data_IF_706563371166
#
_entry.id   IF_706563371166
#
_cell.length_a   1.000
_cell.length_b   1.000
_cell.length_c   1.000
_cell.angle_alpha   90.00
_cell.angle_beta   90.00
_cell.angle_gamma   90.00
#
_symmetry.space_group_name_H-M   'P 1'
#
loop_
_entity.id
_entity.type
_entity.pdbx_description
1 polymer ?
#
# COMPACT_ATOMS: atom_id res chain seq x y z
N UNK A 1 14.60 -6.79 9.44
CA UNK A 1 14.19 -6.86 7.77
C UNK A 1 14.52 -8.47 7.24
N UNK A 2 14.54 -9.36 7.80
CA UNK A 2 15.13 -10.51 7.14
C UNK A 2 13.28 -11.02 6.99
N UNK A 3 12.54 -10.69 7.23
CA UNK A 3 10.91 -11.09 7.07
C UNK A 3 10.69 -10.60 5.45
N UNK A 4 11.80 -9.63 4.68
CA UNK A 4 10.93 -8.99 3.58
C UNK A 4 11.78 -9.99 2.42
N UNK A 5 12.67 -10.61 2.54
CA UNK A 5 13.04 -11.95 1.59
C UNK A 5 12.39 -12.77 1.77
N UNK A 6 12.01 -13.13 3.19
CA UNK A 6 11.26 -14.47 3.57
C UNK A 6 9.61 -14.04 2.93
N UNK A 7 9.42 -13.11 2.44
CA UNK A 7 7.96 -12.48 2.03
C UNK A 7 8.15 -11.96 0.67
N UNK A 8 9.00 -12.50 0.14
CA UNK A 8 8.87 -11.69 -1.52
C UNK A 8 8.40 -12.00 -2.88
N UNK A 9 7.73 -13.75 -2.16
CA UNK A 9 6.42 -13.82 -3.27
C UNK A 9 5.21 -12.86 -2.82
N UNK A 10 4.77 -12.64 -1.40
CA UNK A 10 3.48 -12.46 -1.47
C UNK A 10 3.58 -10.11 -1.45
N UNK A 11 4.67 -9.91 -1.14
CA UNK A 11 5.16 -8.64 -1.26
C UNK A 11 4.99 -8.13 -3.00
N UNK A 12 5.82 -9.20 -4.12
CA UNK A 12 5.40 -9.14 -5.11
C UNK A 12 4.52 -9.08 -5.85
N UNK A 13 3.45 -10.03 -5.43
CA UNK A 13 2.33 -10.22 -5.54
C UNK A 13 1.35 -8.76 -5.46
N UNK A 14 1.45 -8.25 -3.80
CA UNK A 14 0.83 -7.27 -3.43
C UNK A 14 0.88 -6.17 -4.20
N UNK A 15 2.26 -6.17 -4.69
CA UNK A 15 2.88 -5.02 -5.20
C UNK A 15 2.05 -5.05 -7.05
N UNK A 16 2.16 -5.65 -7.47
CA UNK A 16 1.80 -5.90 -9.06
C UNK A 16 -0.18 -6.05 -8.94
N UNK A 17 -0.72 -6.35 -7.75
CA UNK A 17 -1.84 -5.78 -7.84
C UNK A 17 -2.44 -4.66 -7.00
N UNK A 18 -1.71 -3.97 -6.86
CA UNK A 18 -1.45 -2.42 -6.67
C UNK A 18 -1.51 -1.63 -7.65
N UNK A 19 -0.27 -2.07 -8.09
CA UNK A 19 -0.40 -1.40 -10.00
C UNK A 19 -1.52 -1.56 -10.64
N UNK A 20 -2.39 -3.14 -10.81
CA UNK A 20 -2.95 -3.43 -11.77
C UNK A 20 -4.43 -2.68 -11.03
N UNK A 21 -4.73 -2.02 -9.93
CA UNK A 21 -5.62 -1.13 -9.17
C UNK A 21 -5.40 -0.14 -9.83
N UNK A 22 -3.93 0.86 -9.47
CA UNK A 22 -3.27 1.76 -9.96
C UNK A 22 -3.90 2.15 -11.66
N UNK A 23 -3.59 1.51 -11.97
CA UNK A 23 -3.86 1.42 -13.83
C UNK A 23 -5.36 1.13 -13.86
N UNK A 24 -6.35 0.77 -13.27
CA UNK A 24 -7.53 0.55 -13.85
C UNK A 24 -8.17 1.60 -12.78
N UNK A 25 -7.94 2.23 -12.01
CA UNK A 25 -7.83 3.64 -11.69
C UNK A 25 -7.77 4.83 -12.63
N UNK A 26 -6.66 4.67 -13.06
CA UNK A 26 -5.98 5.65 -13.98
C UNK A 26 -5.46 5.65 -15.23
N UNK A 27 -6.24 5.72 -16.03
CA UNK A 27 -6.06 4.79 -17.49
C UNK A 27 -5.09 5.72 -18.61
N UNK A 28 -4.67 6.94 -17.96
CA UNK A 28 -3.80 7.68 -18.53
C UNK A 28 -2.21 6.74 -18.88
N UNK A 29 -1.91 7.37 -19.77
CA UNK A 29 -0.78 7.29 -20.53
C UNK A 29 0.55 7.52 -20.10
N UNK A 30 1.43 6.53 -19.81
CA UNK A 30 2.64 7.01 -18.64
C UNK A 30 3.55 6.28 -19.15
N UNK A 31 4.93 6.80 -18.89
CA UNK A 31 6.58 6.23 -19.57
C UNK A 31 6.65 5.64 -18.88
N UNK A 32 7.92 4.48 -19.44
CA UNK A 32 8.38 3.64 -18.35
C UNK A 32 8.88 4.01 -17.03
N UNK A 33 9.84 5.30 -17.01
CA UNK A 33 9.95 5.87 -15.70
C UNK A 33 8.45 6.06 -14.87
N UNK A 34 8.00 6.23 -15.22
CA UNK A 34 6.66 6.37 -13.87
C UNK A 34 6.46 4.70 -13.51
N UNK A 35 6.36 4.15 -14.34
CA UNK A 35 6.12 2.80 -13.90
C UNK A 35 7.25 1.77 -13.39
N UNK A 36 8.44 2.13 -13.06
CA UNK A 36 9.54 1.91 -12.72
C UNK A 36 9.20 2.84 -10.75
N UNK A 37 9.22 3.90 -10.77
CA UNK A 37 8.82 4.81 -9.85
C UNK A 37 7.67 4.11 -9.04
N UNK A 38 6.52 4.30 -10.11
CA UNK A 38 5.31 3.50 -9.09
C UNK A 38 5.19 1.74 -8.38
N UNK A 39 6.04 1.03 -9.26
CA UNK A 39 6.87 -0.23 -8.75
C UNK A 39 7.17 -0.48 -7.70
N UNK A 40 8.51 0.55 -7.47
CA UNK A 40 9.24 0.82 -6.55
C UNK A 40 8.63 1.49 -4.75
N UNK A 41 7.88 2.11 -5.37
CA UNK A 41 6.73 2.82 -4.19
C UNK A 41 5.64 1.42 -4.06
N UNK A 42 5.16 1.04 -4.90
CA UNK A 42 3.80 -0.23 -4.36
C UNK A 42 4.83 -1.30 -3.50
N UNK A 43 5.67 -1.80 -3.99
CA UNK A 43 6.90 -2.80 -3.58
C UNK A 43 6.98 -1.97 -1.86
N UNK A 44 7.75 -1.25 -2.00
CA UNK A 44 7.89 -0.54 -0.44
C UNK A 44 6.57 -0.53 0.22
N UNK A 45 5.12 0.03 -0.14
CA UNK A 45 4.19 0.17 1.07
C UNK A 45 3.89 -1.62 0.94
N UNK A 46 3.99 -2.10 0.38
CA UNK A 46 3.73 -3.39 0.40
C UNK A 46 4.75 -4.48 1.51
N UNK A 47 5.83 -4.11 1.32
CA UNK A 47 6.92 -4.82 2.53
C UNK A 47 6.27 -4.16 3.78
N UNK A 48 6.39 -2.54 3.92
CA UNK A 48 5.56 -1.88 5.23
C UNK A 48 4.70 -2.80 5.87
N UNK A 49 3.76 -2.76 4.64
CA UNK A 49 2.18 -3.34 5.20
C UNK A 49 2.20 -4.88 5.67
N UNK A 50 3.41 -5.88 5.06
CA UNK A 50 3.69 -7.16 5.30
C UNK A 50 4.69 -7.18 6.94
N UNK A 51 5.29 -6.43 7.10
CA UNK A 51 5.54 -5.76 8.60
C UNK A 51 5.29 -5.71 9.61
N UNK A 52 4.11 -4.70 9.29
CA UNK A 52 2.98 -4.43 10.15
C UNK A 52 1.64 -5.27 10.35
N UNK A 53 1.28 -6.06 9.49
CA UNK A 53 0.70 -7.37 9.81
C UNK A 53 1.49 -8.63 10.07
N UNK A 54 2.54 -9.09 10.15
CA UNK A 54 3.23 -9.69 10.92
C UNK A 54 3.15 -9.30 12.62
N UNK A 55 3.22 -7.88 12.80
CA UNK A 55 3.17 -7.64 14.35
C UNK A 55 2.22 -7.26 14.67
N UNK A 56 1.23 -7.48 13.99
CA UNK A 56 -0.09 -7.12 14.56
C UNK A 56 -0.86 -8.07 15.71
N UNK A 57 -0.72 -7.15 17.11
CA UNK A 57 -1.01 -7.97 18.17
C UNK A 57 -2.81 -8.82 17.56
N UNK A 58 -3.29 -9.74 18.65
CA UNK A 58 -4.52 -10.53 18.01
C UNK A 58 -5.36 -9.92 19.00
N UNK A 59 -5.84 -8.85 18.68
CA UNK A 59 -6.37 -7.76 19.64
C UNK A 59 -7.99 -7.80 18.82
N UNK A 60 -8.13 -7.67 17.11
CA UNK A 60 -9.32 -8.18 16.83
C UNK A 60 -9.07 -9.14 15.63
N UNK A 61 -10.01 -9.90 14.87
CA UNK A 61 -10.12 -10.70 13.93
C UNK A 61 -9.27 -10.50 13.15
N UNK A 62 -8.73 -11.34 12.54
CA UNK A 62 -7.39 -11.40 12.04
C UNK A 62 -7.55 -10.32 10.40
N UNK A 63 -8.59 -10.43 9.73
CA UNK A 63 -8.96 -9.73 8.52
C UNK A 63 -9.25 -7.86 9.20
N UNK A 64 -9.52 -7.70 10.15
CA UNK A 64 -10.06 -6.61 10.79
C UNK A 64 -9.28 -5.93 11.23
N UNK A 65 -7.96 -6.62 11.61
CA UNK A 65 -6.30 -5.75 11.63
C UNK A 65 -6.02 -5.92 10.65
N UNK A 66 -6.12 -6.17 9.60
CA UNK A 66 -4.90 -6.91 8.03
C UNK A 66 -5.57 -5.19 7.54
N UNK A 67 -7.24 -5.37 7.33
CA UNK A 67 -7.53 -3.96 6.87
C UNK A 67 -7.52 -2.47 7.63
N UNK A 68 -7.67 -2.83 8.74
CA UNK A 68 -7.61 -1.79 9.62
C UNK A 68 -5.87 -1.44 9.90
N UNK A 69 -5.09 -1.55 9.86
CA UNK A 69 -3.60 -1.43 9.69
C UNK A 69 -3.59 -1.18 8.12
N UNK A 70 -3.68 -1.21 7.33
CA UNK A 70 -4.01 -0.40 5.85
C UNK A 70 -5.00 1.05 6.21
N UNK A 71 -5.84 0.97 6.54
CA UNK A 71 -6.21 2.04 7.08
C UNK A 71 -5.56 3.33 7.77
N UNK A 72 -5.60 2.90 8.79
CA UNK A 72 -4.45 3.75 10.28
C UNK A 72 -3.30 4.08 9.32
N UNK A 73 -2.08 3.09 8.93
CA UNK A 73 -1.57 3.57 7.63
C UNK A 73 -1.76 4.65 6.76
N UNK A 74 -2.26 4.67 6.21
CA UNK A 74 -3.00 5.54 5.28
C UNK A 74 -3.48 6.94 5.74
N UNK A 75 -4.68 6.99 6.83
CA UNK A 75 -4.83 7.92 7.55
C UNK A 75 -3.88 8.74 8.13
N UNK A 76 -2.90 7.68 8.97
CA UNK A 76 -2.03 8.37 9.42
C UNK A 76 -0.84 9.06 9.09
N UNK A 77 -0.09 8.67 7.70
CA UNK A 77 0.86 9.02 7.52
C UNK A 77 0.90 9.59 5.49
N UNK A 78 -0.23 8.37 4.97
CA UNK A 78 -0.29 8.75 3.50
C UNK A 78 -1.06 10.42 3.01
N UNK A 79 -2.36 10.06 3.65
CA UNK A 79 -3.36 11.38 3.75
C UNK A 79 -2.37 12.40 4.15
N UNK A 80 -2.04 12.98 4.98
CA UNK A 80 -1.47 14.35 5.33
C UNK A 80 -0.28 14.34 4.46
N UNK A 81 0.49 13.54 4.61
CA UNK A 81 1.85 13.80 3.17
C UNK A 81 0.83 14.48 1.66
N UNK A 82 0.14 13.34 1.31
CA UNK A 82 -0.21 13.62 -0.10
C UNK A 82 -0.87 15.37 -0.12
N UNK A 83 -1.82 15.76 1.22
CA UNK A 83 -2.44 17.03 1.09
C UNK A 83 -1.83 17.72 0.96
N UNK A 84 -0.68 17.92 2.21
CA UNK A 84 0.08 18.79 2.43
C UNK A 84 0.65 19.17 1.11
N UNK A 85 1.90 17.92 0.42
CA UNK A 85 2.72 18.19 -1.14
C UNK A 85 1.57 18.82 -1.85
N UNK A 86 0.51 18.46 -1.89
CA UNK A 86 -0.40 18.51 -3.25
C UNK A 86 -0.87 20.28 -3.04
N UNK A 87 -1.13 20.54 -1.92
CA UNK A 87 -1.63 22.20 -1.74
C UNK A 87 -1.06 22.87 -2.17
N UNK A 88 0.32 22.52 -1.21
CA UNK A 88 1.67 23.45 -1.43
C UNK A 88 2.12 23.72 -3.06
N UNK A 89 1.33 22.77 -3.70
CA UNK A 89 1.09 22.84 -5.61
C UNK A 89 0.20 23.42 -5.97
N UNK A 90 -0.45 23.97 -4.70
CA UNK A 90 -1.88 24.61 -5.51
C UNK A 90 -2.99 23.29 -6.41
N UNK A 91 -2.87 21.95 -6.45
CA UNK A 91 -3.63 20.96 -7.04
C UNK A 91 -5.25 21.27 -6.28
N UNK A 92 -6.39 21.52 -7.36
CA UNK A 92 -7.30 21.33 -6.73
C UNK A 92 -7.89 19.90 -5.81
N UNK A 93 -8.91 20.64 -4.92
CA UNK A 93 -9.27 19.72 -3.64
C UNK A 93 -9.74 18.37 -4.38
N UNK A 94 -10.65 18.43 -5.48
CA UNK A 94 -10.95 16.98 -6.14
C UNK A 94 -9.73 16.17 -6.64
N UNK A 95 -8.87 16.87 -6.71
CA UNK A 95 -7.96 15.69 -7.30
C UNK A 95 -6.56 15.05 -6.17
N UNK A 96 -6.62 16.13 -5.57
CA UNK A 96 -5.74 15.39 -3.85
C UNK A 96 -7.05 14.82 -3.32
N UNK A 97 -8.09 14.33 -3.09
CA UNK A 97 -9.25 13.29 -3.07
C UNK A 97 -9.12 12.08 -3.34
N UNK A 98 -8.98 12.30 -4.30
CA UNK A 98 -8.87 11.37 -5.76
C UNK A 98 -7.39 10.54 -5.39
N UNK A 99 -6.33 11.36 -5.31
CA UNK A 99 -4.93 10.62 -5.00
C UNK A 99 -4.99 10.20 -3.76
N UNK A 100 -5.45 10.90 -2.72
CA UNK A 100 -5.69 9.97 -1.62
C UNK A 100 -6.54 8.99 -1.38
N UNK A 101 -7.97 8.84 -2.21
CA UNK A 101 -8.84 7.51 -2.42
C UNK A 101 -7.86 6.13 -2.87
N UNK A 102 -7.12 6.93 -4.30
CA UNK A 102 -6.26 5.93 -4.96
C UNK A 102 -4.98 5.30 -3.69
N UNK A 103 -4.81 6.13 -3.11
CA UNK A 103 -3.59 5.23 -2.28
C UNK A 103 -4.60 4.29 -1.10
N UNK A 104 -5.71 5.01 -0.75
CA UNK A 104 -7.06 3.78 0.25
C UNK A 104 -6.67 2.48 -0.83
N UNK A 105 -7.20 2.75 -1.50
CA UNK A 105 -7.65 1.32 -2.72
C UNK A 105 -6.59 0.27 -2.77
N UNK A 106 -4.98 1.11 -3.19
CA UNK A 106 -3.84 0.53 -3.50
C UNK A 106 -3.60 -0.53 -1.94
N UNK A 107 -3.74 0.44 -0.77
CA UNK A 107 -3.57 -0.26 0.35
C UNK A 107 -4.23 -1.01 0.80
N UNK A 108 -5.89 -1.13 0.65
CA UNK A 108 -6.22 -2.29 0.80
C UNK A 108 -6.58 -3.74 0.45
N UNK A 109 -5.77 -3.05 -1.39
CA UNK A 109 -6.01 -4.49 -1.90
C UNK A 109 -4.95 -4.94 -1.70
N UNK A 110 -2.93 -4.57 -1.44
CA UNK A 110 -2.35 -4.65 -0.55
C UNK A 110 -2.48 -5.81 0.14
N UNK A 111 -2.92 -4.72 1.21
CA UNK A 111 -3.59 -5.92 2.22
C UNK A 111 -4.27 -7.20 2.44
N UNK A 112 -4.97 -6.98 1.44
CA UNK A 112 -5.90 -8.22 1.02
C UNK A 112 -5.46 -9.67 0.54
N UNK A 113 -4.04 -8.77 -0.27
CA UNK A 113 -3.54 -10.19 -0.66
C UNK A 113 -2.60 -10.71 0.06
N UNK A 114 -1.65 -9.68 0.81
CA UNK A 114 -0.92 -10.24 1.97
C UNK A 114 -1.43 -11.01 2.76
N UNK A 115 -2.86 -10.51 3.22
CA UNK A 115 -3.23 -11.47 3.94
C UNK A 115 -4.03 -13.05 3.55
N UNK A 116 -4.55 -12.96 2.56
CA UNK A 116 -5.03 -14.17 1.44
C UNK A 116 -3.51 -15.21 1.77
N UNK A 117 -3.00 -14.85 1.27
CA UNK A 117 -1.12 -15.48 0.91
C UNK A 117 -0.88 -15.63 2.45
N UNK A 118 -1.38 -15.51 3.13
CA UNK A 118 -0.01 -15.21 4.54
C UNK A 118 1.30 -14.97 4.29
N UNK A 119 1.80 -14.78 5.86
CA UNK A 119 2.82 -13.88 6.20
C UNK A 119 3.72 -14.85 7.08
N UNK A 120 4.91 -14.67 6.73
CA UNK A 120 6.15 -16.16 7.66
C UNK A 120 6.93 -14.77 8.24
N UNK A 121 6.34 -15.22 9.83
CA UNK A 121 7.12 -14.11 10.60
C UNK A 121 8.65 -14.47 10.11
N UNK A 122 9.37 -13.22 10.68
CA UNK A 122 10.96 -13.68 11.49
C UNK A 122 11.23 -14.85 12.32
N UNK A 123 12.51 -15.72 12.25
CA UNK A 123 12.93 -16.88 13.16
C UNK A 123 13.14 -15.93 14.65
N UNK A 124 12.76 -15.56 15.53
CA UNK A 124 13.33 -15.71 16.72
C UNK A 124 14.64 -15.85 17.45
#
# INVERSE_FOLDING_TARGET
>A
MIYIPLNAVPILLATLAGLLAGWLLHRDRHDAGFWITAFIAQAWFAAILAGALILAPPRAAAWVMAIGSAVVIWIGFVVPATIVTLRYRRVAWGEVLRDCGYWLVVMVVQALVLKSWGLIPPPV
#
